data_IF_965922457690
#
_entry.id   IF_965922457690
#
_cell.length_a   1.000
_cell.length_b   1.000
_cell.length_c   1.000
_cell.angle_alpha   90.00
_cell.angle_beta   90.00
_cell.angle_gamma   90.00
#
_symmetry.space_group_name_H-M   'P 1'
#
loop_
_entity.id
_entity.type
_entity.pdbx_description
1 polymer ?
#
# COMPACT_ATOMS: atom_id res chain seq x y z
N UNK A 1 11.86 4.74 22.32
CA UNK A 1 11.29 4.18 23.88
C UNK A 1 12.11 2.72 23.94
N UNK A 2 12.34 2.45 25.52
CA UNK A 2 12.55 1.32 25.69
C UNK A 2 11.75 0.04 26.57
N UNK A 3 11.99 -1.20 26.18
CA UNK A 3 11.09 -1.72 26.69
C UNK A 3 10.00 -1.57 27.01
N UNK A 4 9.39 -1.08 25.25
CA UNK A 4 7.62 -1.29 26.10
C UNK A 4 7.21 -2.10 24.95
N UNK A 5 5.90 -2.23 25.52
CA UNK A 5 5.16 -3.19 25.02
C UNK A 5 3.38 -3.14 24.65
N UNK A 6 2.94 -2.50 23.75
CA UNK A 6 1.94 -2.66 23.10
C UNK A 6 0.97 -3.68 22.81
N UNK A 7 -0.33 -3.70 23.03
CA UNK A 7 -1.07 -4.71 23.69
C UNK A 7 -2.41 -4.52 23.19
N UNK A 8 -3.33 -5.64 22.12
CA UNK A 8 -4.76 -6.12 22.37
C UNK A 8 -5.36 -4.58 21.61
N UNK A 9 -4.89 -4.03 20.54
CA UNK A 9 -5.88 -3.03 19.78
C UNK A 9 -5.72 -3.08 18.50
N UNK A 10 -6.73 -2.28 17.21
CA UNK A 10 -6.29 -2.37 16.15
C UNK A 10 -6.57 -0.88 15.51
N UNK A 11 -6.15 -0.49 14.92
CA UNK A 11 -5.35 0.79 13.77
C UNK A 11 -6.64 0.58 11.85
N UNK A 12 -7.48 1.22 12.00
CA UNK A 12 -8.03 1.68 10.71
C UNK A 12 -8.14 3.16 10.25
N UNK A 13 -7.61 3.25 9.36
CA UNK A 13 -7.46 4.89 8.79
C UNK A 13 -9.44 5.18 8.19
N UNK A 14 -9.56 5.92 8.04
CA UNK A 14 -10.96 5.98 7.57
C UNK A 14 -10.61 6.78 6.48
N UNK A 15 -11.70 6.71 5.82
CA UNK A 15 -11.52 7.07 3.94
C UNK A 15 -10.28 6.90 3.29
N UNK A 16 -10.22 5.53 2.53
CA UNK A 16 -8.86 4.97 2.41
C UNK A 16 -8.73 5.97 0.61
N UNK A 17 -7.19 6.23 0.75
CA UNK A 17 -6.78 6.74 -0.47
C UNK A 17 -7.27 6.16 -2.03
N UNK A 18 -7.18 4.75 -1.54
CA UNK A 18 -7.39 3.69 -2.39
C UNK A 18 -8.77 3.57 -3.17
N UNK A 19 -8.94 3.66 -4.55
CA UNK A 19 -10.15 3.78 -4.84
C UNK A 19 -10.54 2.17 -5.20
N UNK A 20 -11.41 1.09 -4.67
CA UNK A 20 -11.52 0.17 -5.39
C UNK A 20 -12.89 -0.03 -5.85
N UNK A 21 -12.54 -0.42 -7.18
CA UNK A 21 -13.21 -0.39 -8.25
C UNK A 21 -13.89 -2.51 -8.60
N UNK A 22 -14.56 -2.35 -9.33
CA UNK A 22 -14.99 -3.42 -9.78
C UNK A 22 -14.98 -3.22 -11.58
N UNK A 23 -14.29 -4.28 -12.29
CA UNK A 23 -14.22 -4.54 -13.86
C UNK A 23 -15.71 -5.37 -14.29
N UNK A 24 -16.94 -4.40 -14.85
CA UNK A 24 -17.45 -4.70 -15.21
C UNK A 24 -17.67 -5.03 -17.30
N UNK A 25 -17.30 -4.59 -17.62
CA UNK A 25 -16.80 -4.15 -18.68
C UNK A 25 -15.37 -4.51 -19.43
N UNK A 26 -14.92 -5.66 -20.14
CA UNK A 26 -13.49 -5.11 -20.73
C UNK A 26 -13.59 -5.10 -21.98
N UNK A 27 -13.63 -4.35 -23.58
CA UNK A 27 -13.58 -4.28 -24.59
C UNK A 27 -12.29 -3.80 -24.87
N UNK A 28 -11.65 -4.71 -25.72
CA UNK A 28 -10.22 -4.45 -26.54
C UNK A 28 -10.04 -2.77 -27.04
N UNK A 29 -11.19 -2.43 -27.63
CA UNK A 29 -11.29 -1.19 -28.54
C UNK A 29 -12.41 0.09 -27.81
N UNK A 30 -12.82 -0.80 -27.04
CA UNK A 30 -14.11 0.93 -25.83
C UNK A 30 -13.13 0.94 -24.75
N UNK A 31 -12.48 0.28 -24.62
CA UNK A 31 -11.68 0.32 -23.14
C UNK A 31 -12.18 -0.75 -21.68
N UNK A 32 -12.21 -0.35 -20.63
CA UNK A 32 -12.62 -1.04 -19.70
C UNK A 32 -13.23 0.15 -18.83
N UNK A 33 -14.94 -0.68 -18.43
CA UNK A 33 -15.59 0.19 -17.47
C UNK A 33 -15.77 -0.15 -16.42
N UNK A 34 -15.54 0.04 -15.52
CA UNK A 34 -16.01 -0.08 -13.83
C UNK A 34 -17.17 0.58 -13.21
N UNK A 35 -17.12 -0.36 -11.88
CA UNK A 35 -18.08 0.67 -10.67
C UNK A 35 -17.19 0.86 -9.50
N UNK A 36 -16.99 2.13 -9.07
CA UNK A 36 -16.54 2.35 -7.67
C UNK A 36 -17.35 1.45 -7.15
N UNK A 37 -16.66 1.00 -5.53
CA UNK A 37 -17.46 0.30 -4.67
C UNK A 37 -17.97 1.49 -3.57
N UNK A 38 -19.42 0.91 -3.48
CA UNK A 38 -20.37 2.51 -2.45
C UNK A 38 -19.99 3.03 -1.89
N UNK A 39 -18.52 3.02 -1.07
CA UNK A 39 -18.57 4.10 -0.25
C UNK A 39 -17.00 4.64 -0.71
N UNK A 40 -16.62 4.24 -2.33
CA UNK A 40 -15.77 5.42 -2.88
C UNK A 40 -16.12 6.58 -3.24
N UNK A 41 -16.17 7.56 -2.67
CA UNK A 41 -16.47 8.99 -3.17
C UNK A 41 -15.62 9.41 -4.30
N UNK A 42 -16.15 9.73 -5.67
CA UNK A 42 -15.47 10.35 -6.84
C UNK A 42 -15.68 11.47 -7.48
N UNK A 43 -15.14 11.78 -8.50
CA UNK A 43 -15.68 13.00 -9.53
C UNK A 43 -14.74 12.40 -10.86
N UNK A 44 -15.54 12.57 -12.01
CA UNK A 44 -14.51 13.12 -13.19
C UNK A 44 -14.24 14.37 -13.27
N UNK A 45 -13.20 14.88 -13.28
CA UNK A 45 -12.57 15.93 -13.42
C UNK A 45 -12.50 16.92 -14.52
N UNK A 46 -12.22 17.98 -14.82
CA UNK A 46 -12.64 18.71 -15.98
C UNK A 46 -11.87 18.45 -17.53
N UNK A 47 -10.50 18.03 -16.83
CA UNK A 47 -9.59 17.26 -17.73
C UNK A 47 -10.10 15.60 -17.95
N UNK A 48 -11.10 15.15 -17.78
CA UNK A 48 -11.43 14.00 -17.41
C UNK A 48 -11.42 12.87 -17.22
N UNK A 49 -10.83 13.22 -15.85
CA UNK A 49 -9.72 12.02 -15.20
C UNK A 49 -10.46 11.99 -13.85
N UNK A 50 -10.94 10.32 -13.73
CA UNK A 50 -11.68 9.44 -12.94
C UNK A 50 -10.23 10.23 -10.98
N UNK A 51 -11.06 10.50 -10.53
CA UNK A 51 -10.48 10.80 -9.11
C UNK A 51 -11.01 10.58 -7.82
N UNK A 52 -10.58 10.23 -7.33
CA UNK A 52 -10.89 9.50 -5.72
C UNK A 52 -11.25 11.01 -4.86
N UNK A 53 -12.35 11.23 -3.78
CA UNK A 53 -12.30 12.34 -3.11
C UNK A 53 -12.13 11.58 -1.35
N UNK A 54 -11.69 12.73 -0.61
CA UNK A 54 -12.34 12.35 0.68
C UNK A 54 -11.79 13.92 1.27
N UNK A 55 -12.17 13.92 2.82
CA UNK A 55 -12.06 14.95 3.38
C UNK A 55 -10.26 15.91 3.44
N UNK A 56 -10.09 16.97 2.59
CA UNK A 56 -9.20 17.44 2.29
C UNK A 56 -8.45 16.99 1.64
N UNK A 57 -8.58 15.84 0.91
CA UNK A 57 -8.09 15.35 -0.11
C UNK A 57 -8.34 15.23 -1.82
N UNK A 58 -8.10 15.06 -2.67
CA UNK A 58 -8.44 14.54 -3.97
C UNK A 58 -7.40 13.53 -4.51
N UNK A 59 -7.80 12.46 -4.62
CA UNK A 59 -6.59 11.19 -5.67
C UNK A 59 -6.27 11.30 -6.63
N UNK A 60 -5.33 11.23 -7.88
CA UNK A 60 -5.44 10.47 -9.18
C UNK A 60 -5.00 9.48 -8.76
N UNK A 61 -5.27 8.52 -10.03
CA UNK A 61 -4.55 7.23 -9.73
C UNK A 61 -3.79 6.62 -10.78
N UNK A 62 -2.77 5.98 -10.61
CA UNK A 62 -2.13 5.68 -11.68
C UNK A 62 -1.40 4.27 -11.71
N UNK A 63 -1.42 3.52 -10.40
CA UNK A 63 -1.50 2.09 -9.95
C UNK A 63 -2.10 1.42 -9.18
N UNK A 64 -2.18 -0.02 -9.55
CA UNK A 64 -3.06 -1.29 -8.91
C UNK A 64 -2.54 -2.43 -8.91
N UNK A 65 -3.77 -2.93 -7.86
CA UNK A 65 -3.56 -4.15 -7.53
C UNK A 65 -5.24 -5.03 -7.83
N UNK A 66 -4.96 -6.45 -8.58
CA UNK A 66 -5.89 -6.51 -9.26
C UNK A 66 -6.34 -8.03 -8.19
N UNK A 67 -7.36 -7.61 -7.92
CA UNK A 67 -8.39 -8.96 -6.96
C UNK A 67 -9.03 -10.50 -7.47
N UNK A 68 -8.83 -11.47 -7.48
CA UNK A 68 -10.38 -11.98 -7.88
C UNK A 68 -11.82 -11.92 -6.86
N UNK A 69 -12.62 -11.21 -7.74
CA UNK A 69 -13.85 -10.45 -6.65
C UNK A 69 -14.65 -11.59 -6.11
N UNK A 70 -14.04 -13.05 -5.80
CA UNK A 70 -14.40 -14.23 -4.96
C UNK A 70 -14.17 -14.66 -4.01
N UNK A 71 -12.54 -14.88 -4.28
CA UNK A 71 -11.84 -15.40 -3.09
C UNK A 71 -10.57 -14.18 -2.46
N UNK A 72 -11.26 -13.19 -2.77
CA UNK A 72 -10.14 -11.83 -2.72
C UNK A 72 -8.58 -12.07 -2.74
N UNK A 73 -8.48 -12.80 -3.47
CA UNK A 73 -6.85 -13.10 -3.94
C UNK A 73 -6.23 -12.61 -4.88
N UNK A 74 -5.10 -11.82 -5.06
CA UNK A 74 -3.98 -11.18 -6.03
C UNK A 74 -4.32 -11.84 -7.22
N UNK A 75 -4.36 -11.22 -8.32
CA UNK A 75 -4.69 -12.13 -9.99
C UNK A 75 -3.48 -11.88 -10.14
N UNK A 76 -2.98 -12.98 -10.77
CA UNK A 76 -1.56 -13.44 -11.00
C UNK A 76 -1.02 -12.63 -11.81
N UNK A 77 -0.35 -11.96 -11.50
CA UNK A 77 0.94 -11.28 -12.03
C UNK A 77 0.26 -9.88 -12.52
N UNK A 78 -0.47 -9.71 -11.13
CA UNK A 78 -1.00 -7.63 -11.64
C UNK A 78 -0.70 -7.10 -9.95
N UNK A 79 0.03 -7.53 -9.66
CA UNK A 79 0.86 -6.55 -8.37
C UNK A 79 0.82 -5.40 -8.32
N UNK A 80 1.31 -4.57 -9.72
CA UNK A 80 1.40 -3.44 -10.19
C UNK A 80 1.14 -2.91 -11.73
N UNK A 81 -0.07 -2.99 -11.78
CA UNK A 81 -1.11 -2.74 -12.75
C UNK A 81 -1.11 -1.21 -13.10
N UNK A 82 -0.97 -0.67 -14.70
CA UNK A 82 -1.29 0.62 -14.76
C UNK A 82 -2.68 0.81 -15.05
N UNK A 83 -3.48 1.65 -14.15
CA UNK A 83 -4.95 2.67 -14.32
C UNK A 83 -4.86 3.48 -14.96
N UNK A 84 -5.02 3.89 -15.95
CA UNK A 84 -4.68 4.91 -17.04
C UNK A 84 -6.05 5.32 -16.76
N UNK A 85 -6.86 6.32 -16.46
CA UNK A 85 -7.97 7.02 -16.18
C UNK A 85 -8.36 8.53 -16.64
N UNK A 86 -7.12 8.69 -17.79
CA UNK A 86 -7.27 9.79 -18.57
C UNK A 86 -8.46 9.44 -19.43
N UNK A 87 -8.91 10.33 -19.70
CA UNK A 87 -10.06 10.01 -20.91
C UNK A 87 -11.59 9.55 -20.54
N UNK A 88 -11.63 9.21 -19.13
CA UNK A 88 -12.76 8.73 -18.41
C UNK A 88 -13.73 9.37 -18.23
N UNK A 89 -15.19 8.96 -18.31
CA UNK A 89 -16.44 9.27 -18.74
C UNK A 89 -17.67 8.11 -17.86
N UNK A 90 -18.60 8.78 -17.10
CA UNK A 90 -19.76 7.96 -16.81
C UNK A 90 -20.68 7.44 -17.83
N UNK A 91 -20.85 6.19 -18.06
CA UNK A 91 -21.77 5.81 -19.24
C UNK A 91 -22.77 5.73 -18.72
N UNK A 92 -23.09 5.61 -17.16
CA UNK A 92 -24.61 5.40 -16.65
C UNK A 92 -23.94 5.66 -14.85
N UNK A 93 -25.11 6.00 -14.31
CA UNK A 93 -25.00 6.38 -13.08
C UNK A 93 -23.78 5.48 -12.01
N UNK A 94 -22.40 5.62 -11.54
CA UNK A 94 -21.28 5.43 -10.76
C UNK A 94 -20.69 4.10 -11.99
N UNK A 95 -21.08 4.35 -13.13
CA UNK A 95 -20.71 3.10 -14.16
C UNK A 95 -19.53 4.05 -15.49
N UNK A 96 -18.33 3.90 -14.99
CA UNK A 96 -17.52 4.73 -15.83
C UNK A 96 -16.47 3.92 -16.72
N UNK A 97 -16.43 4.69 -17.63
CA UNK A 97 -15.49 4.34 -18.95
C UNK A 97 -14.38 4.36 -18.94
N UNK A 98 -13.17 3.97 -19.52
CA UNK A 98 -11.97 4.30 -19.05
C UNK A 98 -10.90 3.63 -20.56
N UNK A 99 -11.60 4.70 -21.79
CA UNK A 99 -10.59 4.17 -23.19
C UNK A 99 -9.09 4.03 -23.28
N UNK A 100 -8.67 4.25 -22.31
CA UNK A 100 -7.16 4.21 -22.21
C UNK A 100 -6.64 3.20 -21.34
N UNK A 101 -7.47 2.61 -20.47
CA UNK A 101 -7.21 1.53 -19.76
C UNK A 101 -7.49 0.08 -21.06
N UNK A 102 -6.47 -0.19 -21.12
CA UNK A 102 -6.38 -1.76 -21.79
C UNK A 102 -5.52 -2.40 -21.36
N UNK A 103 -6.27 -4.09 -20.47
CA UNK A 103 -5.64 -4.96 -20.05
C UNK A 103 -6.08 -6.60 -19.69
N UNK A 104 -5.69 -6.87 -20.40
CA UNK A 104 -6.57 -8.32 -21.04
C UNK A 104 -6.89 -9.33 -19.96
N UNK A 105 -6.08 -9.08 -18.66
CA UNK A 105 -6.08 -9.81 -17.76
C UNK A 105 -7.47 -9.32 -16.49
N UNK A 106 -8.18 -8.10 -16.76
CA UNK A 106 -8.53 -7.31 -15.95
C UNK A 106 -9.99 -8.17 -16.53
N UNK A 107 -10.76 -9.52 -16.25
CA UNK A 107 -12.05 -10.20 -16.79
C UNK A 107 -12.98 -9.23 -15.88
N UNK A 108 -14.41 -9.54 -16.75
CA UNK A 108 -15.64 -8.57 -15.32
C UNK A 108 -15.58 -9.27 -14.51
N UNK A 109 -15.93 -9.11 -13.30
CA UNK A 109 -15.48 -9.19 -11.92
C UNK A 109 -14.89 -8.97 -11.11
N UNK A 110 -13.32 -8.70 -11.65
CA UNK A 110 -12.13 -8.37 -11.27
C UNK A 110 -12.24 -6.99 -10.72
N UNK A 111 -11.84 -7.48 -9.32
CA UNK A 111 -11.71 -6.18 -8.72
C UNK A 111 -10.43 -5.47 -8.26
N UNK A 112 -10.41 -4.10 -8.59
CA UNK A 112 -8.82 -3.21 -8.57
C UNK A 112 -8.91 -2.40 -7.50
N UNK A 113 -8.11 -2.55 -6.54
CA UNK A 113 -7.24 -1.23 -5.76
C UNK A 113 -6.41 -0.12 -6.44
N UNK A 114 -6.76 0.58 -6.91
CA UNK A 114 -6.81 1.43 -7.59
C UNK A 114 -5.53 2.50 -6.22
N UNK A 115 -3.98 2.78 -6.78
CA UNK A 115 -3.69 3.61 -6.10
C UNK A 115 -2.66 4.77 -6.49
N UNK A 116 -2.77 5.67 -5.55
CA UNK A 116 -1.34 6.96 -6.21
C UNK A 116 -0.28 6.90 -5.41
N UNK A 117 0.77 7.24 -5.83
CA UNK A 117 2.31 7.43 -5.63
C UNK A 117 2.63 8.07 -3.94
N UNK A 118 1.64 8.47 -3.02
CA UNK A 118 1.96 9.06 -2.17
C UNK A 118 1.65 7.62 -1.04
N UNK A 119 2.17 7.61 0.06
CA UNK A 119 2.55 7.17 0.94
C UNK A 119 2.63 7.34 2.10
N UNK A 120 2.08 8.47 2.97
CA UNK A 120 2.11 9.66 3.63
C UNK A 120 1.94 9.16 5.40
N UNK A 121 1.42 7.97 5.60
CA UNK A 121 1.36 7.72 7.49
C UNK A 121 1.24 6.14 7.12
N UNK A 122 2.44 5.58 8.05
CA UNK A 122 2.22 4.20 8.46
C UNK A 122 1.45 4.00 9.54
N UNK A 123 0.26 2.70 9.89
CA UNK A 123 -0.57 2.55 10.71
C UNK A 123 0.62 2.81 11.89
N UNK A 124 1.77 2.21 11.83
CA UNK A 124 2.51 2.38 13.23
C UNK A 124 3.72 2.89 12.87
N UNK A 125 4.64 3.70 13.29
CA UNK A 125 6.00 4.28 13.04
C UNK A 125 6.50 4.11 14.93
N UNK A 126 7.83 3.36 14.51
CA UNK A 126 8.79 3.18 15.05
C UNK A 126 10.03 3.56 14.81
N UNK A 127 10.97 3.99 15.86
CA UNK A 127 12.02 4.98 15.42
C UNK A 127 13.50 4.78 16.79
N UNK A 128 14.35 4.27 16.52
CA UNK A 128 15.21 3.88 17.17
C UNK A 128 15.01 3.55 18.48
N UNK A 129 13.42 2.47 18.69
CA UNK A 129 13.24 1.65 19.54
C UNK A 129 14.08 0.77 20.31
N UNK A 130 14.06 0.38 21.59
CA UNK A 130 14.83 -0.78 21.78
C UNK A 130 13.88 -1.75 22.59
N UNK A 131 13.69 -3.46 21.81
CA UNK A 131 13.11 -4.05 22.98
C UNK A 131 12.04 -4.33 23.44
N UNK A 132 11.22 -3.64 21.89
CA UNK A 132 9.57 -3.55 21.87
C UNK A 132 8.91 -4.16 21.16
N UNK A 133 7.89 -4.91 22.31
CA UNK A 133 6.83 -6.09 21.73
C UNK A 133 5.17 -5.53 20.85
N UNK A 134 4.57 -5.41 19.65
CA UNK A 134 3.74 -6.02 19.35
C UNK A 134 2.56 -6.70 19.91
N UNK A 135 2.00 -7.20 20.50
CA UNK A 135 1.29 -8.16 20.89
C UNK A 135 -0.23 -8.03 20.83
N UNK A 136 -0.70 -8.97 19.59
CA UNK A 136 -1.85 -9.09 19.49
C UNK A 136 -2.83 -7.84 18.90
N UNK A 137 -1.64 -7.46 17.86
CA UNK A 137 -2.18 -6.04 17.45
C UNK A 137 -2.91 -6.00 15.88
N UNK A 138 -3.55 -5.53 15.01
CA UNK A 138 -4.41 -5.59 13.79
C UNK A 138 -3.85 -4.18 13.25
N UNK A 139 -3.82 -4.10 12.28
CA UNK A 139 -3.94 -2.81 11.31
C UNK A 139 -4.55 -3.21 10.05
N UNK A 140 -5.78 -2.53 9.92
CA UNK A 140 -6.75 -2.62 8.68
C UNK A 140 -6.73 -2.25 7.68
N UNK A 141 -6.28 -0.88 8.01
CA UNK A 141 -6.09 0.10 6.74
C UNK A 141 -5.02 1.25 7.42
N UNK A 142 -3.74 0.86 6.82
CA UNK A 142 -2.83 2.42 6.74
C UNK A 142 -2.49 3.02 4.94
N UNK A 143 -2.68 4.34 5.14
CA UNK A 143 -2.21 5.09 4.03
C UNK A 143 -0.51 4.57 3.77
N UNK A 144 0.43 4.24 4.38
CA UNK A 144 1.34 3.60 4.01
C UNK A 144 1.70 2.24 4.18
N UNK A 145 2.99 2.06 5.09
CA UNK A 145 3.30 0.67 5.68
C UNK A 145 1.94 0.36 6.67
N UNK A 146 2.08 -0.81 7.39
CA UNK A 146 1.28 -1.24 8.42
C UNK A 146 1.80 -0.84 9.49
N UNK A 147 2.98 -1.75 9.62
CA UNK A 147 4.22 -1.20 10.79
C UNK A 147 5.59 -0.57 9.59
N UNK A 148 6.18 0.62 10.12
CA UNK A 148 7.40 0.58 9.32
C UNK A 148 8.46 1.24 10.93
N UNK A 149 9.10 0.28 10.89
CA UNK A 149 10.41 0.61 11.62
C UNK A 149 11.41 0.96 11.53
N UNK A 150 12.12 1.74 12.01
CA UNK A 150 13.73 2.89 11.74
C UNK A 150 14.76 2.50 12.55
N UNK A 151 15.63 1.92 12.39
CA UNK A 151 17.09 2.32 13.45
C UNK A 151 16.85 1.58 14.99
N UNK A 152 15.50 0.95 14.79
CA UNK A 152 15.59 -0.12 15.88
C UNK A 152 15.76 -1.34 16.74
N UNK A 153 15.82 -1.90 17.77
CA UNK A 153 16.69 -2.90 17.99
C UNK A 153 15.73 -3.92 18.81
N UNK A 154 15.78 -5.30 18.65
CA UNK A 154 15.09 -6.44 19.14
C UNK A 154 13.48 -6.22 19.46
N UNK A 155 12.99 -6.37 18.23
CA UNK A 155 11.36 -6.32 18.08
C UNK A 155 11.18 -7.74 18.07
N UNK A 156 9.64 -7.51 18.83
CA UNK A 156 8.89 -8.76 18.69
C UNK A 156 7.42 -8.44 18.27
N UNK A 157 7.51 -9.30 17.47
CA UNK A 157 5.68 -9.09 16.89
C UNK A 157 4.81 -10.59 17.07
N UNK A 158 4.29 -10.73 17.97
CA UNK A 158 3.51 -11.88 18.32
C UNK A 158 1.49 -11.75 18.23
N UNK A 159 1.06 -12.71 17.02
CA UNK A 159 -0.49 -12.41 16.86
C UNK A 159 -0.60 -10.70 15.74
N UNK A 160 0.66 -9.89 15.91
CA UNK A 160 0.46 -9.03 14.92
C UNK A 160 -0.25 -8.93 13.80
N UNK A 161 -0.67 -8.58 12.76
CA UNK A 161 -1.59 -8.42 11.77
C UNK A 161 -1.80 -7.37 11.00
N UNK A 162 -1.41 -7.48 9.68
CA UNK A 162 -2.32 -6.54 8.58
C UNK A 162 -2.99 -7.14 7.82
N UNK A 163 -4.51 -7.31 8.09
CA UNK A 163 -5.45 -8.16 7.66
C UNK A 163 -6.45 -7.53 7.51
N UNK A 164 -7.71 -7.74 6.62
CA UNK A 164 -9.01 -7.22 7.11
C UNK A 164 -9.41 -7.43 8.07
N UNK A 165 -10.90 -6.83 8.22
CA UNK A 165 -11.67 -7.25 9.44
C UNK A 165 -12.51 -8.43 9.64
N UNK A 166 -12.46 -9.35 8.56
CA UNK A 166 -12.94 -10.79 8.22
C UNK A 166 -13.86 -10.76 7.36
N UNK A 167 -13.89 -12.06 7.14
CA UNK A 167 -15.13 -12.13 5.90
C UNK A 167 -16.21 -11.25 5.34
N UNK A 168 -16.39 -10.62 6.17
CA UNK A 168 -17.54 -9.29 5.37
C UNK A 168 -16.85 -7.89 5.41
N UNK A 169 -15.45 -7.87 5.66
CA UNK A 169 -14.54 -6.48 4.82
C UNK A 169 -15.29 -6.63 3.60
N UNK A 170 -15.97 -5.19 3.33
CA UNK A 170 -15.86 -5.18 1.92
C UNK A 170 -14.47 -4.79 1.06
N UNK A 171 -13.49 -4.35 1.76
CA UNK A 171 -12.16 -4.12 1.19
C UNK A 171 -11.50 -5.12 0.65
N UNK A 172 -10.96 -5.88 -0.58
CA UNK A 172 -10.03 -6.21 -0.72
C UNK A 172 -8.54 -6.13 -0.07
N UNK A 173 -8.02 -5.00 0.31
CA UNK A 173 -7.10 -4.36 0.44
C UNK A 173 -6.92 -4.20 1.92
N UNK A 174 -5.64 -4.33 2.26
CA UNK A 174 -5.37 -3.44 3.95
C UNK A 174 -4.10 -2.29 3.44
N UNK A 175 -2.91 -2.35 3.71
CA UNK A 175 -2.01 -1.31 3.16
C UNK A 175 -1.60 -0.99 1.95
N UNK A 176 -1.54 0.21 1.76
CA UNK A 176 -1.20 1.19 0.77
C UNK A 176 0.64 0.40 0.32
N UNK A 177 1.23 0.35 1.26
CA UNK A 177 2.58 -0.40 1.10
C UNK A 177 2.87 -1.67 1.72
N UNK A 178 3.87 -2.34 2.08
CA UNK A 178 4.24 -3.22 3.07
C UNK A 178 3.50 -3.62 3.97
N UNK A 179 2.89 -4.87 4.49
CA UNK A 179 2.76 -4.77 5.74
C UNK A 179 3.54 -4.37 6.91
N UNK A 180 4.69 -5.12 6.83
CA UNK A 180 5.88 -4.45 7.73
C UNK A 180 6.77 -3.92 7.13
N UNK A 181 7.80 -3.08 7.26
CA UNK A 181 8.98 -2.42 7.23
C UNK A 181 10.13 -2.33 8.13
N UNK A 182 11.51 -3.09 8.08
CA UNK A 182 12.53 -3.08 8.82
C UNK A 182 13.48 -2.13 8.20
N UNK A 183 14.18 -1.23 8.18
CA UNK A 183 15.11 -0.48 7.52
C UNK A 183 16.05 -0.15 8.76
N UNK A 184 17.03 -0.05 8.75
CA UNK A 184 18.55 -0.17 9.71
C UNK A 184 18.26 -0.81 11.04
N UNK A 185 17.28 -1.95 10.72
CA UNK A 185 17.01 -1.92 12.54
C UNK A 185 18.31 -3.15 12.84
N UNK A 186 18.56 -3.68 13.89
CA UNK A 186 19.04 -4.33 14.54
C UNK A 186 18.96 -5.27 15.10
N UNK A 187 19.86 -6.02 15.83
CA UNK A 187 19.44 -7.17 16.45
C UNK A 187 18.59 -8.61 16.37
N UNK A 188 17.18 -9.05 17.17
CA UNK A 188 16.40 -9.76 16.70
C UNK A 188 14.96 -9.27 15.71
N UNK A 189 14.49 -9.62 15.16
CA UNK A 189 12.97 -9.22 14.38
C UNK A 189 12.10 -10.20 14.22
N UNK A 190 11.87 -10.40 15.24
CA UNK A 190 10.97 -12.13 15.61
C UNK A 190 9.42 -11.21 15.27
N UNK A 191 8.67 -12.42 14.59
CA UNK A 191 7.24 -12.20 13.51
C UNK A 191 6.63 -13.77 13.79
N UNK A 192 5.80 -14.05 15.19
CA UNK A 192 5.62 -15.19 15.02
C UNK A 192 3.67 -14.64 15.22
N UNK A 193 2.99 -16.22 14.96
CA UNK A 193 1.61 -15.77 14.25
C UNK A 193 0.95 -15.27 14.29
N UNK A 194 1.69 -14.51 12.89
CA UNK A 194 0.83 -12.85 12.20
C UNK A 194 -0.13 -13.82 11.12
N UNK A 195 -0.53 -12.79 10.76
CA UNK A 195 -1.28 -12.70 9.62
C UNK A 195 -1.06 -11.38 8.38
N UNK A 196 -0.66 -11.46 7.76
CA UNK A 196 -0.59 -10.57 6.13
C UNK A 196 -1.63 -11.10 4.97
N UNK A 197 -2.11 -10.27 4.78
CA UNK A 197 -2.91 -9.84 3.96
C UNK A 197 -3.54 -8.77 3.42
N UNK A 198 -3.78 -8.70 1.51
CA UNK A 198 -4.42 -7.78 1.04
C UNK A 198 -3.51 -6.30 1.08
N UNK A 199 -2.26 -6.72 1.62
CA UNK A 199 -1.06 -5.58 1.34
C UNK A 199 -0.68 -5.22 -0.24
N UNK A 200 -0.74 -3.92 -0.58
CA UNK A 200 -0.07 -3.31 -1.66
C UNK A 200 1.13 -3.67 -2.09
N UNK A 201 2.04 -4.07 -1.21
CA UNK A 201 3.36 -4.55 -1.59
C UNK A 201 3.98 -5.83 -0.92
N UNK A 202 5.06 -5.83 0.11
CA UNK A 202 6.03 -6.89 0.67
C UNK A 202 4.94 -7.10 1.85
N UNK A 203 4.97 -8.10 2.20
CA UNK A 203 4.26 -8.97 3.39
C UNK A 203 5.44 -8.76 4.77
N UNK A 204 6.65 -8.82 4.60
CA UNK A 204 7.37 -8.69 5.33
C UNK A 204 9.12 -8.03 4.92
N UNK A 205 9.50 -6.84 4.58
CA UNK A 205 10.59 -6.26 4.32
C UNK A 205 11.54 -5.66 4.88
N UNK A 206 12.63 -6.16 4.88
CA UNK A 206 13.84 -6.44 6.01
C UNK A 206 14.74 -6.08 5.31
N UNK A 207 15.73 -4.41 5.50
CA UNK A 207 16.74 -4.52 4.66
C UNK A 207 17.49 -3.02 5.92
N UNK A 208 18.98 -3.27 4.77
CA UNK A 208 19.91 -2.38 5.49
C UNK A 208 20.35 -0.98 4.72
N UNK A 209 21.22 0.05 5.32
CA UNK A 209 21.25 1.04 4.26
C UNK A 209 22.83 0.98 4.20
N UNK A 210 22.42 1.25 2.86
CA UNK A 210 24.28 0.80 1.94
C UNK A 210 24.50 2.23 1.30
N UNK A 211 25.74 2.21 0.92
CA UNK A 211 26.78 3.65 0.79
C UNK A 211 26.61 3.15 -1.01
N UNK A 212 26.64 4.16 -2.00
CA UNK A 212 27.41 3.49 -2.79
C UNK A 212 28.93 4.45 -2.92
N UNK A 213 29.83 3.92 -3.09
CA UNK A 213 31.31 4.21 -3.21
C UNK A 213 31.11 5.26 -5.03
N UNK A 214 31.86 6.51 -4.70
CA UNK A 214 31.74 7.75 -5.18
C UNK A 214 33.01 8.08 -6.06
N UNK A 215 34.45 7.46 -4.36
CA UNK A 215 35.63 7.81 -4.83
C UNK A 215 36.29 7.02 -3.69
N UNK A 216 37.58 6.63 -4.09
CA UNK A 216 38.44 6.36 -3.74
C UNK A 216 39.30 7.06 -3.45
N UNK A 217 40.02 7.95 -2.43
CA UNK A 217 40.85 9.11 -1.76
C UNK A 217 42.04 8.01 -1.76
N UNK A 218 42.56 7.21 -0.89
CA UNK A 218 43.47 6.44 -0.44
C UNK A 218 43.02 5.23 -0.53
N UNK A 219 43.94 4.48 0.44
CA UNK A 219 43.99 2.80 0.98
C UNK A 219 43.26 2.99 1.85
N UNK A 220 42.99 3.69 2.89
CA UNK A 220 41.90 3.77 3.98
C UNK A 220 40.51 4.54 4.00
N UNK A 221 40.42 5.11 2.61
CA UNK A 221 39.32 6.27 2.72
C UNK A 221 38.23 5.93 1.46
N UNK A 222 37.21 6.19 2.02
CA UNK A 222 36.23 5.76 0.60
C UNK A 222 35.50 7.32 1.28
N UNK A 223 34.68 7.94 0.00
CA UNK A 223 33.82 8.61 0.15
C UNK A 223 32.60 7.80 -0.79
N UNK A 224 31.93 7.92 0.00
CA UNK A 224 30.09 7.28 -0.20
C UNK A 224 29.39 8.12 -0.15
N UNK A 225 27.91 7.70 -1.06
CA UNK A 225 26.69 8.41 -0.73
C UNK A 225 25.49 7.54 -0.34
N UNK A 226 24.85 8.17 1.10
CA UNK A 226 23.55 7.53 0.77
C UNK A 226 22.51 7.28 -0.16
N UNK A 227 22.49 5.25 -0.63
CA UNK A 227 22.06 5.55 -1.42
C UNK A 227 20.06 5.58 -0.74
N UNK A 228 19.58 6.08 -0.71
CA UNK A 228 17.85 6.30 -0.81
C UNK A 228 17.37 5.41 -1.53
N UNK A 229 16.65 4.33 -0.61
CA UNK A 229 15.88 3.66 -1.44
C UNK A 229 14.45 4.67 -2.19
N UNK A 230 13.98 4.63 -3.24
CA UNK A 230 13.27 4.79 -4.04
C UNK A 230 11.51 5.08 -2.53
N UNK A 231 11.91 4.29 -1.68
CA UNK A 231 10.88 3.91 -1.17
C UNK A 231 10.92 5.37 0.26
N UNK A 232 12.05 5.78 0.11
CA UNK A 232 11.98 6.38 1.80
C UNK A 232 11.03 8.19 1.53
N UNK A 233 10.27 8.08 2.53
CA UNK A 233 9.42 9.34 2.74
C UNK A 233 11.07 10.20 3.10
N UNK A 234 10.98 11.44 2.37
CA UNK A 234 11.85 12.51 2.55
C UNK A 234 12.27 12.42 4.20
N UNK A 235 13.51 12.18 4.48
CA UNK A 235 13.90 12.93 5.63
C UNK A 235 13.79 14.43 6.12
N UNK A 236 12.99 14.60 6.95
CA UNK A 236 12.63 16.21 7.67
C UNK A 236 14.30 16.65 7.08
N UNK A 237 14.61 17.70 6.78
CA UNK A 237 15.41 18.52 6.40
C UNK A 237 15.73 19.56 8.22
#
# INVERSE_FOLDING_TARGET
SENCVLKSFSIDFEQPHIAQVQVVENDPEKGITFEPAPWVDYRISKDSVFEGLGEGWVMRYSWGIAFDGKTKHVVYNTSDIGCPTKGAFEVAPRRICSPKWKDARLVPGTVVAMRGWGRPTPGIFMSHDVNTSLLDVKVHYAEGMGLLAQLCEDITLDGFGVCLKGDNDPRYFTTQADATHFSGCKGKIVSKNGLYEGMMDDAINVHGTYLKVIKRVDDHTLIGRYMLSLIHISEPT
#
